data_IF_016845090114
#
_entry.id   IF_016845090114
#
_cell.length_a   1.000
_cell.length_b   1.000
_cell.length_c   1.000
_cell.angle_alpha   90.00
_cell.angle_beta   90.00
_cell.angle_gamma   90.00
#
_symmetry.space_group_name_H-M   'P 1'
#
loop_
_entity.id
_entity.type
_entity.pdbx_description
1 polymer ?
#
# COMPACT_ATOMS: atom_id res chain seq x y z
N UNK A 1 -16.64 19.17 -2.62
CA UNK A 1 -15.58 18.72 -1.91
C UNK A 1 -14.14 19.26 -1.90
N UNK A 2 -14.20 19.84 -0.94
CA UNK A 2 -13.42 21.11 -0.54
C UNK A 2 -12.05 20.31 0.13
N UNK A 3 -11.17 20.72 -0.73
CA UNK A 3 -9.40 20.12 -0.29
C UNK A 3 -9.07 20.86 0.60
N UNK A 4 -9.13 21.37 1.77
CA UNK A 4 -9.11 22.10 2.86
C UNK A 4 -8.07 21.25 3.13
N UNK A 5 -6.48 21.61 3.68
CA UNK A 5 -5.99 21.04 4.88
C UNK A 5 -4.82 19.35 5.37
N UNK A 6 -3.84 19.41 4.21
CA UNK A 6 -2.71 19.04 4.55
C UNK A 6 -1.84 19.99 4.24
N UNK A 7 -1.64 20.63 5.86
CA UNK A 7 -0.20 21.38 5.35
C UNK A 7 0.52 20.75 6.47
N UNK A 8 1.95 20.16 5.71
CA UNK A 8 2.92 19.22 6.02
C UNK A 8 3.98 19.92 5.69
N UNK A 9 5.03 20.94 6.24
CA UNK A 9 6.38 20.75 6.06
C UNK A 9 7.09 20.96 4.93
N UNK A 10 7.07 22.09 4.62
CA UNK A 10 8.15 22.82 3.91
C UNK A 10 9.58 21.83 3.05
N UNK A 11 9.66 21.42 2.09
CA UNK A 11 10.71 20.88 1.81
C UNK A 11 11.62 22.24 1.07
N UNK A 12 12.71 22.41 1.59
CA UNK A 12 13.37 23.56 0.94
C UNK A 12 13.68 23.96 -0.36
N UNK A 13 13.05 25.01 -0.26
CA UNK A 13 13.55 25.96 -1.76
C UNK A 13 14.71 25.53 -2.75
N UNK A 14 14.62 25.67 -4.08
CA UNK A 14 15.82 24.77 -4.54
C UNK A 14 16.94 26.76 -4.69
N UNK A 15 17.71 26.96 -3.76
CA UNK A 15 18.45 27.91 -3.86
C UNK A 15 19.08 28.51 -5.43
N UNK A 16 18.83 29.59 -5.76
CA UNK A 16 19.24 30.13 -6.61
C UNK A 16 20.32 30.13 -6.80
N UNK A 17 21.50 29.19 -7.64
CA UNK A 17 22.78 29.42 -7.70
C UNK A 17 23.06 30.35 -8.61
N UNK A 18 23.58 31.57 -7.59
CA UNK A 18 24.17 32.63 -8.07
C UNK A 18 25.40 32.27 -9.64
N UNK A 19 25.01 32.44 -11.19
CA UNK A 19 25.72 32.58 -11.45
C UNK A 19 27.44 33.34 -11.48
N UNK A 20 28.19 32.62 -10.62
CA UNK A 20 29.48 33.90 -10.91
C UNK A 20 29.84 34.09 -12.25
N UNK A 21 29.36 35.54 -12.62
CA UNK A 21 29.98 36.32 -13.35
C UNK A 21 31.77 35.97 -13.82
N UNK A 22 31.72 35.62 -14.99
CA UNK A 22 33.24 35.44 -15.55
C UNK A 22 32.63 36.65 -16.53
N UNK A 23 33.23 38.09 -15.95
CA UNK A 23 33.66 38.82 -17.25
C UNK A 23 34.80 38.87 -16.72
N UNK A 24 35.59 38.88 -18.21
CA UNK A 24 36.95 38.66 -18.79
C UNK A 24 37.59 38.22 -19.32
N UNK A 25 37.06 36.57 -19.70
CA UNK A 25 37.80 35.52 -20.60
C UNK A 25 38.19 36.25 -22.14
N UNK A 26 39.18 36.12 -22.41
CA UNK A 26 39.50 37.16 -24.02
C UNK A 26 39.18 35.21 -25.14
N UNK A 27 38.27 36.07 -26.26
CA UNK A 27 37.90 35.01 -26.94
C UNK A 27 39.18 34.15 -27.92
N UNK A 28 39.04 33.13 -27.51
CA UNK A 28 39.90 32.31 -28.86
C UNK A 28 40.84 31.11 -28.30
N UNK A 29 40.68 30.58 -26.69
CA UNK A 29 41.23 29.38 -26.70
C UNK A 29 40.74 28.89 -25.35
N UNK A 30 39.74 27.89 -26.37
CA UNK A 30 38.36 26.98 -24.99
C UNK A 30 39.68 25.64 -24.50
N UNK A 31 40.83 25.98 -23.57
CA UNK A 31 41.84 25.30 -23.12
C UNK A 31 40.78 23.63 -23.10
N UNK A 32 41.49 22.45 -23.50
CA UNK A 32 40.91 21.40 -23.21
C UNK A 32 40.19 21.25 -21.90
N UNK A 33 40.95 21.25 -20.63
CA UNK A 33 40.68 21.74 -19.30
C UNK A 33 38.77 21.81 -19.22
N UNK A 34 38.64 22.80 -19.65
CA UNK A 34 37.05 23.53 -19.55
C UNK A 34 35.89 22.51 -20.51
N UNK A 35 36.69 22.00 -21.70
CA UNK A 35 35.58 20.80 -22.51
C UNK A 35 35.58 19.61 -21.12
N UNK A 36 36.63 18.98 -20.61
CA UNK A 36 36.61 18.03 -19.37
C UNK A 36 35.73 18.69 -18.30
N UNK A 37 35.85 19.52 -17.82
CA UNK A 37 34.67 19.85 -16.61
C UNK A 37 33.25 20.24 -17.06
N UNK A 38 33.51 20.31 -18.36
CA UNK A 38 31.91 20.35 -19.41
C UNK A 38 31.06 19.05 -19.11
N UNK A 39 31.65 18.27 -19.67
CA UNK A 39 31.60 16.69 -19.97
C UNK A 39 31.56 16.30 -18.65
N UNK A 40 32.58 15.93 -17.18
CA UNK A 40 32.07 15.28 -16.28
C UNK A 40 31.24 15.94 -15.53
N UNK A 41 30.48 17.29 -15.58
CA UNK A 41 29.28 18.03 -15.35
C UNK A 41 27.79 17.31 -15.82
N UNK A 42 28.18 17.46 -17.09
CA UNK A 42 26.93 16.77 -17.86
C UNK A 42 26.61 15.27 -17.28
N UNK A 43 27.76 14.55 -17.38
CA UNK A 43 27.69 13.04 -16.97
C UNK A 43 27.40 13.07 -15.44
N UNK A 44 27.38 13.22 -14.37
CA UNK A 44 27.27 13.69 -13.19
C UNK A 44 25.90 13.99 -12.98
N UNK A 45 25.25 14.79 -14.01
CA UNK A 45 23.77 15.00 -13.93
C UNK A 45 22.96 14.35 -14.74
N UNK A 46 23.52 13.04 -15.72
CA UNK A 46 22.78 12.33 -16.35
C UNK A 46 22.80 10.86 -15.48
N UNK A 47 24.15 10.54 -14.59
CA UNK A 47 23.81 9.40 -13.38
C UNK A 47 22.91 9.97 -12.57
N UNK A 48 22.59 11.31 -11.99
CA UNK A 48 21.92 11.88 -10.71
C UNK A 48 20.56 11.12 -11.33
N UNK A 49 20.26 11.65 -12.46
CA UNK A 49 19.02 11.17 -13.57
C UNK A 49 18.40 10.12 -13.23
N UNK A 50 19.44 9.58 -13.68
CA UNK A 50 19.32 7.97 -13.57
C UNK A 50 19.21 7.27 -12.31
N UNK A 51 19.98 7.52 -11.24
CA UNK A 51 19.85 7.37 -9.91
C UNK A 51 18.48 7.60 -9.19
N UNK A 52 17.71 8.90 -10.26
CA UNK A 52 16.43 9.12 -9.54
C UNK A 52 15.50 8.24 -10.26
N UNK A 53 15.23 8.29 -11.45
CA UNK A 53 14.18 7.04 -12.01
C UNK A 53 14.24 5.67 -11.32
N UNK A 54 15.89 5.00 -10.74
CA UNK A 54 16.16 3.92 -10.45
C UNK A 54 15.45 4.13 -8.60
N UNK A 55 15.35 4.91 -8.10
CA UNK A 55 15.00 5.10 -6.89
C UNK A 55 13.41 5.20 -6.69
N UNK A 56 12.88 5.78 -7.37
CA UNK A 56 11.48 5.90 -7.70
C UNK A 56 10.83 4.68 -8.18
N UNK A 57 11.21 4.29 -9.59
CA UNK A 57 11.55 2.40 -9.66
C UNK A 57 10.65 1.62 -8.31
N UNK A 58 12.42 2.08 -7.35
CA UNK A 58 12.14 1.04 -6.00
C UNK A 58 11.06 1.05 -5.39
N UNK A 59 11.00 2.68 -5.12
CA UNK A 59 10.05 2.98 -4.05
C UNK A 59 8.57 2.60 -4.20
N UNK A 60 8.08 2.53 -6.08
CA UNK A 60 7.05 2.29 -6.22
C UNK A 60 6.85 0.69 -6.26
N UNK A 61 7.73 -0.33 -6.49
CA UNK A 61 8.03 -1.58 -6.37
C UNK A 61 7.60 -1.80 -4.90
N UNK A 62 8.38 -1.46 -4.02
CA UNK A 62 8.05 -1.35 -2.28
C UNK A 62 6.93 -1.55 -1.83
N UNK A 63 6.09 -0.16 -2.43
CA UNK A 63 4.45 0.26 -2.30
C UNK A 63 3.52 -0.32 -2.83
N UNK A 64 3.98 -1.54 -4.28
CA UNK A 64 2.92 -2.15 -4.92
C UNK A 64 3.13 -3.26 -4.23
N UNK A 65 4.07 -3.62 -3.73
CA UNK A 65 4.31 -4.92 -2.22
C UNK A 65 3.29 -4.87 -1.41
N UNK A 66 3.89 -3.81 -0.90
CA UNK A 66 3.21 -3.76 0.60
C UNK A 66 1.60 -3.68 0.39
N UNK A 67 1.11 -2.55 -0.87
CA UNK A 67 -0.52 -2.98 -1.44
C UNK A 67 -0.88 -4.09 -1.16
N UNK A 68 -0.16 -4.88 -1.94
CA UNK A 68 -0.45 -5.79 -2.37
C UNK A 68 -0.51 -7.19 -1.18
N UNK A 69 0.74 -7.37 -0.15
CA UNK A 69 0.32 -7.88 0.99
C UNK A 69 -1.20 -7.86 2.04
N UNK A 70 -1.26 -6.68 2.28
CA UNK A 70 -2.13 -6.16 2.57
C UNK A 70 -3.53 -6.98 2.22
N UNK A 71 -3.57 -6.08 0.96
CA UNK A 71 -4.99 -6.61 -0.17
C UNK A 71 -5.38 -8.36 0.69
N UNK A 72 -4.06 -8.83 0.12
CA UNK A 72 -4.45 -10.56 -0.16
C UNK A 72 -4.55 -10.81 1.72
N UNK A 73 -4.19 -10.22 2.39
CA UNK A 73 -4.31 -10.62 4.07
C UNK A 73 -5.38 -9.93 4.70
N UNK A 74 -6.26 -9.33 4.06
CA UNK A 74 -7.67 -8.63 3.86
C UNK A 74 -8.46 -9.59 3.53
N UNK A 75 -8.74 -10.31 2.45
CA UNK A 75 -9.22 -11.33 1.79
C UNK A 75 -8.72 -12.52 2.79
N UNK A 76 -7.71 -13.05 3.17
CA UNK A 76 -7.60 -14.44 3.71
C UNK A 76 -8.49 -13.82 4.84
N UNK A 77 -8.22 -12.79 5.81
CA UNK A 77 -9.41 -12.51 6.78
C UNK A 77 -10.59 -12.64 6.79
N UNK A 78 -10.90 -11.84 5.34
CA UNK A 78 -12.49 -12.36 5.13
C UNK A 78 -12.96 -13.28 5.22
N UNK A 79 -12.74 -14.40 4.34
CA UNK A 79 -12.74 -15.49 4.15
C UNK A 79 -12.70 -16.61 4.98
N UNK A 80 -12.13 -16.25 6.02
CA UNK A 80 -11.55 -17.11 7.22
C UNK A 80 -13.43 -16.93 8.59
N UNK A 81 -13.68 -15.68 8.40
CA UNK A 81 -14.41 -14.82 9.25
C UNK A 81 -15.97 -15.45 8.44
N UNK A 82 -15.92 -15.18 7.24
CA UNK A 82 -17.03 -16.14 6.56
C UNK A 82 -17.13 -17.39 7.26
N UNK A 83 -16.23 -18.13 7.13
CA UNK A 83 -16.56 -19.35 7.71
C UNK A 83 -16.40 -20.11 8.81
N UNK A 84 -16.55 -19.15 9.54
CA UNK A 84 -17.18 -19.06 11.22
C UNK A 84 -18.06 -18.60 11.08
N UNK A 85 -18.83 -17.52 10.68
CA UNK A 85 -19.80 -16.97 10.58
C UNK A 85 -20.65 -18.54 9.82
N UNK A 86 -20.08 -19.29 9.06
CA UNK A 86 -21.02 -20.01 8.48
C UNK A 86 -20.88 -21.69 9.38
N UNK A 87 -20.17 -21.78 10.41
CA UNK A 87 -19.73 -22.46 11.42
C UNK A 87 -20.37 -22.24 12.35
N UNK A 88 -20.97 -20.97 12.39
CA UNK A 88 -21.92 -20.76 13.54
C UNK A 88 -23.53 -20.80 13.61
N UNK A 89 -23.56 -20.11 12.16
CA UNK A 89 -25.15 -20.51 11.90
C UNK A 89 -25.70 -22.32 11.74
N UNK A 90 -24.87 -23.16 11.22
CA UNK A 90 -24.83 -24.86 11.12
C UNK A 90 -24.93 -25.12 12.81
N UNK A 91 -23.92 -24.31 13.43
CA UNK A 91 -24.43 -24.94 15.14
C UNK A 91 -25.61 -24.45 16.29
N UNK A 92 -25.80 -23.27 15.52
CA UNK A 92 -27.38 -22.57 15.92
C UNK A 92 -28.42 -23.64 15.42
N UNK A 93 -28.58 -23.84 14.15
CA UNK A 93 -29.27 -25.02 13.62
C UNK A 93 -29.42 -26.21 13.81
N UNK A 94 -28.22 -26.34 14.74
CA UNK A 94 -28.09 -28.27 15.03
C UNK A 94 -28.21 -27.83 16.53
N UNK A 95 -28.28 -26.67 17.39
CA UNK A 95 -28.31 -26.16 18.64
C UNK A 95 -29.86 -26.51 18.52
N UNK A 96 -30.46 -25.99 17.74
CA UNK A 96 -32.37 -25.44 18.09
C UNK A 96 -33.27 -26.71 17.32
N UNK A 97 -32.81 -27.19 16.47
CA UNK A 97 -33.68 -27.95 15.88
C UNK A 97 -33.72 -29.70 16.89
N UNK A 98 -32.53 -30.37 16.96
CA UNK A 98 -32.13 -31.45 17.30
C UNK A 98 -31.94 -31.24 18.98
N UNK A 99 -31.45 -30.59 20.04
CA UNK A 99 -31.40 -30.58 21.20
C UNK A 99 -32.95 -30.05 21.55
N UNK A 100 -33.94 -29.19 21.38
CA UNK A 100 -35.28 -28.97 21.55
C UNK A 100 -35.56 -30.17 21.31
N UNK A 101 -36.19 -31.18 20.32
CA UNK A 101 -37.25 -31.92 20.07
C UNK A 101 -36.79 -32.74 20.66
N UNK A 102 -35.49 -33.37 21.06
CA UNK A 102 -35.04 -34.63 21.87
C UNK A 102 -35.54 -33.96 23.19
N UNK A 103 -35.15 -32.91 23.84
CA UNK A 103 -35.39 -32.67 25.19
C UNK A 103 -36.64 -32.53 25.44
N UNK A 104 -37.79 -32.04 24.51
CA UNK A 104 -39.00 -31.98 24.71
C UNK A 104 -40.00 -33.58 24.71
N UNK A 105 -38.83 -34.63 23.95
CA UNK A 105 -39.29 -36.01 23.84
C UNK A 105 -38.42 -36.50 25.40
N UNK A 106 -37.98 -36.08 26.01
CA UNK A 106 -37.18 -36.34 27.25
C UNK A 106 -38.27 -35.98 28.36
N UNK A 107 -38.29 -35.04 28.03
CA UNK A 107 -39.40 -34.37 29.38
C UNK A 107 -40.91 -34.68 29.45
N UNK A 108 -41.07 -35.69 28.10
CA UNK A 108 -42.43 -36.32 27.98
C UNK A 108 -43.33 -35.25 27.86
N UNK A 109 -43.13 -34.48 26.83
CA UNK A 109 -44.49 -33.12 26.86
C UNK A 109 -45.02 -33.75 25.45
N UNK A 110 -43.91 -33.96 24.48
CA UNK A 110 -44.43 -34.71 23.21
C UNK A 110 -45.34 -36.13 23.69
N UNK A 111 -46.59 -35.87 23.64
CA UNK A 111 -47.65 -36.91 23.53
C UNK A 111 -47.91 -37.69 22.65
N UNK A 112 -46.87 -38.90 22.01
CA UNK A 112 -47.54 -39.73 20.93
C UNK A 112 -49.80 -39.80 21.31
N UNK A 113 -50.30 -39.16 20.69
CA UNK A 113 -51.48 -39.46 20.44
C UNK A 113 -51.82 -40.78 19.97
N UNK A 114 -51.97 -41.92 20.93
CA UNK A 114 -52.63 -42.98 20.15
C UNK A 114 -54.13 -42.64 19.99
N UNK A 115 -54.03 -42.53 18.67
CA UNK A 115 -55.42 -42.72 18.19
C UNK A 115 -56.12 -44.35 17.93
N UNK A 116 -56.99 -44.57 19.12
CA UNK A 116 -57.87 -45.67 19.01
C UNK A 116 -58.69 -45.85 17.88
#
# INVERSE_FOLDING_TARGET
MDCESIQMMSAEEPKERKECGKRGRKPGKKTSTEKIDIKAKLERSRQSARECRARKKLRYQYLEELVADREKAVITLRTELERYMLWSENLTENSTSNNLDQLLEEIGILKQEIIS
#
